data_IF_226759070171
#
_entry.id   IF_226759070171
#
_cell.length_a   1.000
_cell.length_b   1.000
_cell.length_c   1.000
_cell.angle_alpha   90.00
_cell.angle_beta   90.00
_cell.angle_gamma   90.00
#
_symmetry.space_group_name_H-M   'P 1'
#
loop_
_entity.id
_entity.type
_entity.pdbx_description
1 polymer ?
#
# COMPACT_ATOMS: atom_id res chain seq x y z
N UNK A 1 32.22 0.23 2.69
CA UNK A 1 30.82 -0.07 2.37
C UNK A 1 30.05 0.38 3.69
N UNK A 2 29.39 1.52 3.41
CA UNK A 2 28.60 2.19 4.31
C UNK A 2 27.37 1.09 4.66
N UNK A 3 27.45 0.25 6.13
CA UNK A 3 26.55 -0.25 6.72
C UNK A 3 25.30 1.30 7.12
N UNK A 4 24.28 0.29 6.53
CA UNK A 4 22.96 1.83 7.04
C UNK A 4 22.61 1.13 8.45
N UNK A 5 22.58 2.39 8.85
CA UNK A 5 22.31 2.44 10.54
C UNK A 5 21.21 1.50 10.39
N UNK A 6 20.64 0.37 11.67
CA UNK A 6 19.84 -0.25 11.90
C UNK A 6 18.42 0.67 12.45
N UNK A 7 18.81 1.88 12.72
CA UNK A 7 17.62 3.31 12.80
C UNK A 7 16.74 3.90 12.13
N UNK A 8 17.59 3.83 10.42
CA UNK A 8 16.93 3.94 9.73
C UNK A 8 16.38 2.99 8.78
N UNK A 9 16.30 1.99 9.33
CA UNK A 9 15.11 0.72 9.13
C UNK A 9 14.11 0.59 9.74
N UNK A 10 14.51 1.16 10.85
CA UNK A 10 13.23 1.10 12.01
C UNK A 10 12.27 2.58 11.94
N UNK A 11 12.34 3.28 11.27
CA UNK A 11 12.08 4.75 10.53
C UNK A 11 11.40 4.50 9.40
N UNK A 12 11.76 3.72 8.29
CA UNK A 12 11.39 3.55 7.04
C UNK A 12 10.15 2.18 7.53
N UNK A 13 10.38 1.66 8.16
CA UNK A 13 9.39 0.44 8.69
C UNK A 13 7.98 1.01 9.58
N UNK A 14 8.48 1.97 10.34
CA UNK A 14 7.41 2.82 10.55
C UNK A 14 6.95 3.55 9.97
N UNK A 15 7.42 4.05 9.15
CA UNK A 15 6.59 5.35 8.39
C UNK A 15 5.75 4.10 6.97
N UNK A 16 6.39 3.48 6.74
CA UNK A 16 5.46 2.57 5.79
C UNK A 16 4.34 1.78 6.43
N UNK A 17 4.44 1.62 7.82
CA UNK A 17 3.06 0.92 8.51
C UNK A 17 2.51 1.92 9.24
N UNK A 18 2.70 3.02 8.79
CA UNK A 18 1.75 4.20 9.23
C UNK A 18 1.09 4.33 7.99
N UNK A 19 1.80 4.46 6.90
CA UNK A 19 0.95 4.81 5.94
C UNK A 19 0.23 3.85 5.43
N UNK A 20 0.52 2.68 5.11
CA UNK A 20 -0.58 1.58 5.01
C UNK A 20 -1.71 1.49 6.44
N UNK A 21 -1.75 1.59 7.34
CA UNK A 21 -2.63 2.02 8.62
C UNK A 21 -3.70 3.26 7.82
N UNK A 22 -3.08 4.18 7.42
CA UNK A 22 -3.82 5.61 6.72
C UNK A 22 -4.47 4.82 5.45
N UNK A 23 -3.77 3.71 4.61
CA UNK A 23 -4.80 3.68 3.33
C UNK A 23 -5.66 2.26 3.92
N UNK A 24 -5.70 1.71 5.18
CA UNK A 24 -6.64 0.63 5.66
C UNK A 24 -7.96 1.52 6.45
N UNK A 25 -8.01 2.67 7.29
CA UNK A 25 -8.34 3.91 7.64
C UNK A 25 -9.93 4.06 6.49
N UNK A 26 -9.49 4.47 5.53
CA UNK A 26 -10.08 4.85 4.33
C UNK A 26 -10.70 3.42 3.70
N UNK A 27 -9.86 2.33 3.47
CA UNK A 27 -10.71 1.39 3.13
C UNK A 27 -11.90 0.74 3.91
N UNK A 28 -11.68 0.81 5.03
CA UNK A 28 -12.29 0.56 6.09
C UNK A 28 -13.76 1.37 6.19
N UNK A 29 -13.63 2.54 6.13
CA UNK A 29 -14.38 3.55 5.95
C UNK A 29 -15.41 3.41 5.24
N UNK A 30 -14.74 3.20 3.39
CA UNK A 30 -15.46 2.80 2.31
C UNK A 30 -16.16 1.81 2.53
N UNK A 31 -15.79 0.78 3.05
CA UNK A 31 -16.71 -0.60 3.78
C UNK A 31 -17.87 -0.59 4.34
N UNK A 32 -17.79 0.50 5.40
CA UNK A 32 -18.37 0.31 6.38
C UNK A 32 -19.78 1.38 5.50
N UNK A 33 -19.50 2.66 4.88
CA UNK A 33 -20.32 3.41 4.09
C UNK A 33 -20.92 2.85 3.08
N UNK A 34 -20.14 2.02 2.45
CA UNK A 34 -20.95 1.98 1.24
C UNK A 34 -21.10 -0.49 0.65
N UNK A 35 -20.51 -0.76 1.57
CA UNK A 35 -19.96 -2.44 1.42
C UNK A 35 -18.86 -2.59 0.57
N UNK A 36 -19.17 -4.00 -0.21
CA UNK A 36 -18.24 -4.72 -1.13
C UNK A 36 -18.41 -3.31 -2.38
N UNK A 37 -19.14 -3.09 -2.60
CA UNK A 37 -19.68 -2.19 -3.64
C UNK A 37 -19.09 -0.99 -3.38
N UNK A 38 -17.99 -0.50 -2.90
CA UNK A 38 -17.70 0.78 -3.10
C UNK A 38 -18.00 2.18 -4.04
N UNK A 39 -17.62 1.48 -5.21
CA UNK A 39 -17.95 2.19 -6.45
C UNK A 39 -18.60 1.98 -7.37
N UNK A 40 -19.76 2.43 -7.83
CA UNK A 40 -20.68 1.74 -9.06
C UNK A 40 -20.10 1.63 -10.16
N UNK A 41 -19.11 2.77 -10.68
CA UNK A 41 -18.88 2.57 -11.98
C UNK A 41 -17.86 1.79 -11.75
N UNK A 42 -17.18 1.42 -11.42
CA UNK A 42 -16.23 -0.04 -10.75
C UNK A 42 -16.45 -1.51 -11.45
N UNK A 43 -15.68 -2.28 -12.29
CA UNK A 43 -15.97 -3.64 -12.23
C UNK A 43 -15.65 -4.29 -10.86
N UNK A 44 -16.38 -5.53 -10.42
CA UNK A 44 -16.81 -6.13 -8.94
C UNK A 44 -15.34 -6.94 -8.56
N UNK A 45 -14.52 -7.00 -9.40
CA UNK A 45 -12.83 -7.56 -9.11
C UNK A 45 -12.13 -6.09 -8.49
N UNK A 46 -12.30 -5.29 -9.17
CA UNK A 46 -11.36 -4.15 -8.47
C UNK A 46 -12.12 -3.46 -6.78
N UNK A 47 -13.54 -3.52 -6.82
CA UNK A 47 -14.14 -3.38 -5.83
C UNK A 47 -14.00 -4.48 -4.42
N UNK A 48 -13.67 -5.74 -4.91
CA UNK A 48 -13.11 -6.62 -4.23
C UNK A 48 -12.25 -6.61 -3.92
N UNK A 49 -11.01 -6.08 -4.46
CA UNK A 49 -9.89 -5.83 -4.35
C UNK A 49 -9.77 -4.23 -2.94
N UNK A 50 -9.88 -3.37 -3.55
CA UNK A 50 -9.79 -2.50 -2.95
C UNK A 50 -10.47 -2.73 -1.34
N UNK A 51 -11.55 -3.57 -1.21
CA UNK A 51 -12.32 -3.98 0.09
C UNK A 51 -11.32 -4.67 0.96
N UNK A 52 -10.41 -6.03 -0.13
CA UNK A 52 -9.41 -6.53 0.82
C UNK A 52 -8.25 -5.93 1.51
N UNK A 53 -8.16 -4.76 0.99
CA UNK A 53 -7.14 -3.79 1.63
C UNK A 53 -7.61 -3.64 2.87
N UNK A 54 -8.62 -3.07 3.57
CA UNK A 54 -9.16 -2.79 4.47
C UNK A 54 -8.84 -4.20 5.60
N UNK A 55 -8.06 -5.22 4.96
CA UNK A 55 -7.82 -6.35 6.02
C UNK A 55 -5.65 -6.60 5.38
N UNK A 56 -5.77 -6.59 4.52
CA UNK A 56 -4.36 -6.96 4.32
C UNK A 56 -2.98 -5.59 4.43
N UNK A 57 -3.78 -4.44 4.25
CA UNK A 57 -2.79 -3.04 4.95
C UNK A 57 -2.33 -3.53 6.70
N UNK A 58 -2.99 -3.37 7.65
CA UNK A 58 -3.25 -3.62 8.80
C UNK A 58 -2.09 -4.77 8.98
N UNK A 59 -2.33 -5.77 8.09
CA UNK A 59 -1.73 -6.73 8.24
C UNK A 59 -0.04 -7.11 8.06
N UNK A 60 0.11 -6.51 6.95
CA UNK A 60 1.25 -5.64 6.26
C UNK A 60 2.30 -4.40 7.59
N UNK A 61 1.37 -4.06 7.77
CA UNK A 61 2.08 -3.24 9.21
C UNK A 61 2.34 -4.06 10.49
N UNK A 62 1.37 -4.68 10.51
CA UNK A 62 1.78 -5.71 11.91
C UNK A 62 2.69 -6.59 11.77
N UNK A 63 3.07 -7.27 10.75
CA UNK A 63 4.15 -7.97 10.22
C UNK A 63 5.04 -6.87 10.29
N UNK A 64 5.67 -6.07 9.66
CA UNK A 64 6.58 -4.79 9.36
C UNK A 64 6.88 -4.31 10.92
N UNK A 65 6.04 -3.73 11.93
CA UNK A 65 6.20 -3.34 13.01
C UNK A 65 7.03 -4.89 14.14
N UNK A 66 6.39 -6.40 13.84
CA UNK A 66 6.87 -6.97 14.28
C UNK A 66 7.91 -7.19 13.83
N UNK A 67 9.12 -6.49 12.68
CA UNK A 67 10.37 -6.77 12.13
C UNK A 67 10.29 -8.31 11.69
N UNK A 68 9.33 -8.89 10.76
CA UNK A 68 9.19 -9.76 9.96
C UNK A 68 9.47 -9.14 8.49
N UNK A 69 10.32 -10.41 8.00
CA UNK A 69 10.72 -10.19 6.57
C UNK A 69 9.33 -9.87 5.22
N UNK A 70 8.14 -11.05 6.16
CA UNK A 70 7.18 -10.92 5.43
C UNK A 70 6.34 -10.20 4.93
N UNK A 71 6.03 -9.25 6.37
CA UNK A 71 5.77 -7.56 6.17
C UNK A 71 6.40 -7.21 4.94
N UNK A 72 7.55 -6.73 4.73
CA UNK A 72 8.09 -6.20 3.39
C UNK A 72 7.71 -6.36 2.24
N UNK A 73 7.60 -7.84 2.10
CA UNK A 73 7.11 -8.85 0.80
C UNK A 73 5.82 -8.75 0.59
N UNK A 74 4.64 -8.46 1.47
CA UNK A 74 3.52 -8.40 1.46
C UNK A 74 3.40 -6.55 1.30
N UNK A 75 3.84 -5.93 1.89
CA UNK A 75 3.96 -4.42 1.33
C UNK A 75 4.05 -4.13 0.15
N UNK A 76 5.31 -4.70 -0.35
CA UNK A 76 6.00 -4.61 -1.95
C UNK A 76 4.61 -5.17 -2.73
N UNK A 77 3.98 -6.29 -2.37
CA UNK A 77 3.07 -6.56 -3.28
C UNK A 77 1.64 -5.89 -3.01
N UNK A 78 1.12 -5.37 -2.38
CA UNK A 78 0.06 -4.67 -1.86
C UNK A 78 0.36 -3.56 -3.23
N UNK A 79 1.32 -2.93 -2.85
CA UNK A 79 2.08 -1.11 -3.07
C UNK A 79 1.86 -1.18 -4.58
N UNK A 80 2.26 -2.29 -5.61
CA UNK A 80 2.22 -3.09 -6.62
C UNK A 80 1.37 -3.04 -7.58
N UNK A 81 0.48 -4.11 -6.88
CA UNK A 81 -0.79 -3.82 -7.05
C UNK A 81 -1.83 -3.36 -7.17
N UNK A 82 -1.95 -1.90 -5.95
CA UNK A 82 -3.25 -1.39 -5.78
C UNK A 82 -2.51 -0.01 -6.46
N UNK A 83 -1.14 0.34 -6.92
CA UNK A 83 -0.82 1.41 -8.23
C UNK A 83 -1.11 1.02 -9.59
N UNK A 84 -1.11 -0.44 -9.47
CA UNK A 84 -1.95 -0.94 -11.10
C UNK A 84 -3.24 -0.84 -11.37
N UNK A 85 -4.19 -1.50 -9.98
CA UNK A 85 -5.17 -0.89 -10.35
C UNK A 85 -5.74 0.15 -9.98
N UNK A 86 -4.71 1.14 -9.61
CA UNK A 86 -5.64 2.63 -9.38
C UNK A 86 -5.49 3.34 -10.30
N UNK A 87 -4.02 3.04 -10.95
CA UNK A 87 -3.48 3.23 -13.12
C UNK A 87 -4.52 3.08 -13.74
N UNK A 88 -4.81 1.18 -13.50
CA UNK A 88 -6.20 0.78 -14.46
C UNK A 88 -7.27 1.79 -14.60
N UNK A 89 -7.60 1.94 -12.86
CA UNK A 89 -8.73 2.48 -13.14
C UNK A 89 -9.07 3.80 -13.51
N UNK A 90 -7.82 4.46 -13.10
CA UNK A 90 -7.54 6.03 -13.43
C UNK A 90 -8.01 6.21 -15.07
N UNK A 91 -6.92 6.03 -15.86
CA UNK A 91 -6.88 5.51 -17.13
C UNK A 91 -7.02 4.81 -18.25
N UNK A 92 -7.67 3.48 -17.52
CA UNK A 92 -8.41 3.28 -18.46
C UNK A 92 -10.26 2.76 -18.10
N UNK A 93 -10.93 3.22 -17.31
CA UNK A 93 -12.07 3.34 -16.71
C UNK A 93 -12.66 4.79 -16.88
N UNK A 94 -11.73 5.76 -16.32
CA UNK A 94 -12.53 6.92 -16.14
C UNK A 94 -11.57 7.86 -17.01
N UNK A 95 -10.61 7.58 -18.10
CA UNK A 95 -10.59 8.30 -18.63
C UNK A 95 -9.47 9.87 -18.52
N UNK A 96 -8.82 9.26 -17.13
CA UNK A 96 -8.20 10.82 -15.86
C UNK A 96 -6.80 10.86 -16.53
N UNK A 97 -5.86 11.49 -15.71
CA UNK A 97 -5.01 11.76 -15.90
C UNK A 97 -3.59 11.73 -14.66
N UNK A 98 -2.18 11.20 -14.01
CA UNK A 98 -1.97 11.16 -13.24
C UNK A 98 -1.82 12.78 -11.89
N UNK A 99 -1.77 13.89 -12.77
CA UNK A 99 -1.58 15.10 -12.68
C UNK A 99 -3.30 15.31 -12.43
N UNK A 100 -4.53 15.03 -12.69
CA UNK A 100 -5.80 15.21 -12.37
C UNK A 100 -6.00 14.07 -10.85
N UNK A 101 -5.14 12.78 -10.62
CA UNK A 101 -5.44 12.44 -9.74
C UNK A 101 -4.72 12.42 -8.72
N UNK A 102 -4.47 13.50 -7.47
CA UNK A 102 -4.07 13.07 -5.94
C UNK A 102 -4.05 12.63 -5.25
N UNK A 103 -5.11 11.22 -5.35
CA UNK A 103 -4.61 10.04 -4.71
C UNK A 103 -3.52 9.10 -5.21
N UNK A 104 -3.99 9.23 -6.54
CA UNK A 104 -2.94 7.96 -7.61
C UNK A 104 -1.42 9.19 -7.09
N UNK A 105 -1.28 10.38 -7.26
CA UNK A 105 -0.23 10.78 -7.02
C UNK A 105 0.65 10.47 -5.34
N UNK A 106 -0.21 10.33 -4.50
CA UNK A 106 0.27 9.95 -3.01
C UNK A 106 0.80 8.48 -3.15
N UNK A 107 -0.02 7.66 -3.58
CA UNK A 107 -0.29 6.00 -4.02
C UNK A 107 1.41 5.69 -4.66
N UNK A 108 1.47 6.74 -5.54
CA UNK A 108 3.03 6.30 -6.35
C UNK A 108 4.09 6.61 -5.65
N UNK A 109 3.89 8.35 -4.64
CA UNK A 109 4.99 8.74 -4.17
C UNK A 109 5.33 7.25 -2.64
N UNK A 110 4.17 6.72 -2.35
CA UNK A 110 4.11 5.85 -1.20
C UNK A 110 4.86 4.11 -1.91
N UNK A 111 4.34 4.16 -3.15
CA UNK A 111 4.80 2.95 -3.71
C UNK A 111 6.67 3.06 -4.19
N UNK A 112 6.82 4.28 -4.58
CA UNK A 112 8.32 4.25 -4.78
C UNK A 112 9.10 4.06 -2.72
N UNK A 113 8.72 4.95 -2.02
CA UNK A 113 9.42 4.52 -1.08
C UNK A 113 9.17 3.27 -0.69
N UNK A 114 8.55 2.55 -0.32
CA UNK A 114 8.17 1.40 0.07
C UNK A 114 9.40 0.14 -1.25
N UNK A 115 8.83 0.48 -2.34
CA UNK A 115 9.91 -0.61 -3.10
C UNK A 115 11.20 -0.12 -3.29
N UNK A 116 11.88 1.11 -3.25
CA UNK A 116 12.90 1.85 -3.35
C UNK A 116 13.74 1.01 -1.82
N UNK A 117 13.12 0.85 -0.97
CA UNK A 117 13.42 0.58 0.17
C UNK A 117 13.44 -0.82 0.46
N UNK A 118 12.48 -1.52 -0.21
CA UNK A 118 12.36 -2.71 0.37
C UNK A 118 13.84 -3.72 -0.22
N UNK A 119 15.00 -3.95 -0.97
CA UNK A 119 16.05 -4.65 -0.74
C UNK A 119 16.87 -4.27 0.19
N UNK A 120 16.70 -3.01 0.17
CA UNK A 120 17.50 -2.87 1.90
C UNK A 120 16.69 -3.17 3.68
N UNK A 121 15.45 -3.21 3.96
CA UNK A 121 14.44 -3.22 4.95
C UNK A 121 14.67 -4.61 4.84
N UNK A 122 14.53 -5.42 3.62
CA UNK A 122 14.43 -7.29 3.61
C UNK A 122 15.54 -7.36 4.07
N UNK A 123 16.66 -6.77 4.10
CA UNK A 123 18.00 -7.78 4.28
C UNK A 123 18.02 -7.69 6.02
N UNK A 124 17.81 -6.84 6.75
CA UNK A 124 17.46 -6.28 8.35
C UNK A 124 16.61 -7.19 8.97
N UNK A 125 15.83 -8.09 8.38
CA UNK A 125 14.38 -8.01 9.15
C UNK A 125 14.70 -9.29 9.50
N UNK A 126 13.48 -9.91 10.08
CA UNK A 126 13.78 -11.48 10.69
C UNK A 126 12.81 -12.53 9.59
N UNK A 127 13.03 -13.71 9.61
CA UNK A 127 12.11 -14.46 8.65
C UNK A 127 11.00 -14.41 9.63
#
# INVERSE_FOLDING_TARGET
>A
MYRTPRWVVTVVCAIAAVLLLVGAVAHVTDLLRHGLQVYDWAPRWLNLYWSSLALLDPLAAALLISGKRHGADLACAIMTTDLAANAYAAYGIQHSSLAAEPGLQRLLAFAVLVLGTAPFVRRHLTN
#
